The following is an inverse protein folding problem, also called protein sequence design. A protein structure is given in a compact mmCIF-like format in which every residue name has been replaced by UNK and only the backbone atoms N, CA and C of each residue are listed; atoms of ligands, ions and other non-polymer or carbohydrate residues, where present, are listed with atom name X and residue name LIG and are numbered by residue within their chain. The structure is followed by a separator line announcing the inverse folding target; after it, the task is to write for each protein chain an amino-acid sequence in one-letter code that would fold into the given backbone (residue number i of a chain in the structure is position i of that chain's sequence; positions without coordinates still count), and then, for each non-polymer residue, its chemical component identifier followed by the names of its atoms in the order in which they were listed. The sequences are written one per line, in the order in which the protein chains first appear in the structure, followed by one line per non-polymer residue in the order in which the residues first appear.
data_IF_134746961706
#
_entry.id   IF_134746961706
#
_cell.length_a   1.000
_cell.length_b   1.000
_cell.length_c   1.000
_cell.angle_alpha   90.00
_cell.angle_beta   90.00
_cell.angle_gamma   90.00
#
_symmetry.space_group_name_H-M   'P 1'
#
loop_
_entity.id
_entity.type
_entity.pdbx_description
1 polymer ?
#
# COMPACT_ATOMS: atom_id res chain seq x y z
N UNK A 1 -5.02 -13.89 28.85
CA UNK A 1 -4.42 -12.89 27.60
C UNK A 1 -5.13 -11.87 27.84
N UNK A 2 -4.74 -10.10 27.28
CA UNK A 2 -5.67 -9.42 27.66
C UNK A 2 -5.54 -8.79 26.69
N UNK A 3 -3.93 -8.12 25.47
CA UNK A 3 -3.93 -7.19 24.38
C UNK A 3 -3.24 -8.10 23.70
N UNK A 4 -3.59 -7.97 22.37
CA UNK A 4 -2.90 -8.65 20.88
C UNK A 4 -2.94 -7.65 20.11
N UNK A 5 -0.88 -7.41 19.51
CA UNK A 5 -1.24 -6.03 18.80
C UNK A 5 0.05 -7.11 17.55
N UNK A 6 -0.27 -6.61 16.44
CA UNK A 6 -0.06 -6.66 15.27
C UNK A 6 1.68 -6.52 15.53
N UNK A 7 2.35 -7.01 14.70
CA UNK A 7 3.99 -6.83 14.45
C UNK A 7 4.39 -7.05 13.11
N UNK A 8 5.33 -5.87 12.18
CA UNK A 8 5.72 -5.85 10.80
C UNK A 8 6.46 -7.47 11.36
N UNK A 9 6.86 -7.65 9.49
CA UNK A 9 7.84 -8.89 9.62
C UNK A 9 9.05 -8.55 10.62
N UNK A 10 9.73 -9.54 11.40
CA UNK A 10 10.86 -8.98 12.45
C UNK A 10 10.47 -8.56 13.35
N UNK A 11 9.43 -8.72 13.89
CA UNK A 11 8.81 -7.79 14.81
C UNK A 11 8.91 -6.28 15.16
N UNK A 12 9.08 -6.13 13.71
CA UNK A 12 9.15 -4.00 13.55
C UNK A 12 7.87 -3.53 13.94
N UNK A 13 7.89 -2.33 14.51
CA UNK A 13 6.80 -1.72 15.04
C UNK A 13 5.90 -0.83 13.81
N UNK A 14 6.83 -0.28 12.82
CA UNK A 14 6.42 0.37 11.75
C UNK A 14 6.84 -0.25 10.37
N UNK A 15 5.91 -0.13 9.24
CA UNK A 15 5.78 -0.19 7.84
C UNK A 15 5.71 1.06 6.89
N UNK A 16 6.11 1.25 5.94
CA UNK A 16 6.36 2.50 5.05
C UNK A 16 5.46 1.54 3.95
N UNK A 17 5.05 2.80 3.21
CA UNK A 17 4.37 2.31 2.06
C UNK A 17 4.29 3.57 1.11
N UNK A 18 4.42 3.41 -0.53
CA UNK A 18 4.30 4.50 -0.87
C UNK A 18 3.53 3.92 -2.54
N UNK A 19 2.89 5.02 -2.97
CA UNK A 19 1.73 5.02 -3.96
C UNK A 19 1.42 6.56 -4.97
N UNK A 20 1.94 5.61 -6.10
CA UNK A 20 1.94 6.53 -7.45
C UNK A 20 1.13 6.89 -8.37
N UNK A 21 0.60 7.09 -9.26
CA UNK A 21 -0.54 7.34 -9.86
C UNK A 21 -0.05 7.35 -11.45
N UNK A 22 -0.60 7.33 -11.96
CA UNK A 22 -0.99 7.72 -14.11
C UNK A 22 0.21 7.28 -14.51
N UNK A 23 1.33 6.40 -14.28
CA UNK A 23 2.15 6.04 -15.30
C UNK A 23 3.03 6.74 -16.05
N UNK A 24 3.39 8.03 -15.56
CA UNK A 24 4.16 8.97 -16.15
C UNK A 24 5.87 8.47 -16.77
N UNK A 25 6.21 9.34 -17.39
CA UNK A 25 7.56 9.34 -17.66
C UNK A 25 8.47 9.67 -16.48
N UNK A 26 8.18 10.06 -15.71
CA UNK A 26 8.86 10.72 -14.65
C UNK A 26 8.67 9.82 -13.62
N UNK A 27 8.39 8.72 -13.72
CA UNK A 27 7.88 7.32 -13.15
C UNK A 27 9.86 6.60 -12.68
N UNK A 28 10.26 6.96 -13.90
CA UNK A 28 11.67 6.69 -14.32
C UNK A 28 12.76 7.26 -12.81
N UNK A 29 12.94 8.96 -12.69
CA UNK A 29 13.35 9.49 -12.04
C UNK A 29 12.84 8.80 -10.37
N UNK A 30 12.03 8.82 -10.16
CA UNK A 30 11.07 8.90 -8.54
C UNK A 30 11.48 6.94 -8.70
N UNK A 31 11.79 5.80 -9.44
CA UNK A 31 11.63 4.86 -9.17
C UNK A 31 13.38 4.58 -9.03
N UNK A 32 14.27 5.42 -9.45
CA UNK A 32 15.59 5.27 -8.98
C UNK A 32 15.80 6.06 -7.98
N UNK A 33 15.55 6.27 -7.44
CA UNK A 33 15.59 7.85 -6.21
C UNK A 33 14.68 6.61 -4.41
N UNK A 34 13.88 5.56 -5.22
CA UNK A 34 13.18 4.87 -4.38
C UNK A 34 14.48 3.98 -3.84
N UNK A 35 14.65 2.89 -5.18
CA UNK A 35 15.78 2.24 -5.03
C UNK A 35 16.67 2.52 -4.58
N UNK A 36 16.96 3.71 -4.81
CA UNK A 36 18.63 3.76 -3.62
C UNK A 36 18.48 3.95 -2.31
N UNK A 37 17.31 4.19 -1.78
CA UNK A 37 16.90 4.30 -0.60
C UNK A 37 16.52 2.95 -0.09
N UNK A 38 16.24 1.93 -0.99
CA UNK A 38 15.95 0.83 -0.61
C UNK A 38 14.07 0.66 0.06
N UNK A 39 13.56 1.69 -0.99
CA UNK A 39 11.90 1.96 -0.31
C UNK A 39 11.75 0.86 -0.96
N UNK A 40 9.89 0.51 -1.00
CA UNK A 40 9.28 0.07 -2.08
C UNK A 40 8.28 0.83 -2.78
N UNK A 41 7.33 0.71 -3.43
CA UNK A 41 6.05 1.14 -3.37
C UNK A 41 5.26 0.33 -4.89
N UNK A 42 3.93 0.87 -4.89
CA UNK A 42 2.96 0.84 -5.70
C UNK A 42 2.52 2.02 -6.72
N UNK A 43 2.88 1.24 -8.31
CA UNK A 43 2.22 2.39 -9.43
C UNK A 43 1.07 1.56 -9.98
N UNK A 44 -0.22 2.88 -9.84
CA UNK A 44 -1.13 2.53 -9.77
C UNK A 44 -1.14 2.98 -11.52
N UNK A 45 -1.59 2.08 -12.85
CA UNK A 45 -1.74 2.69 -13.77
C UNK A 45 -2.97 2.37 -14.69
N UNK A 46 -3.48 3.51 -15.32
CA UNK A 46 -4.49 3.51 -15.94
C UNK A 46 -4.32 2.24 -17.20
N UNK A 47 -5.41 1.11 -17.61
CA UNK A 47 -5.10 0.42 -18.60
C UNK A 47 -5.14 0.69 -20.11
N UNK A 48 -5.00 2.25 -20.39
CA UNK A 48 -4.54 2.35 -21.52
C UNK A 48 -3.04 2.79 -21.76
N UNK A 49 -2.39 2.86 -20.70
CA UNK A 49 -1.12 2.67 -20.78
C UNK A 49 -0.30 1.72 -20.85
N UNK A 50 -0.50 0.65 -20.88
CA UNK A 50 -0.12 -1.03 -21.21
C UNK A 50 -0.50 -0.97 -23.08
N UNK A 51 -2.17 -0.62 -23.20
CA UNK A 51 -2.59 -1.05 -24.45
C UNK A 51 -2.41 0.29 -25.74
N UNK A 52 -2.37 1.20 -25.21
CA UNK A 52 -2.43 2.46 -26.23
C UNK A 52 -1.46 3.56 -25.48
N UNK A 53 -0.20 3.39 -25.19
CA UNK A 53 0.60 4.14 -24.68
C UNK A 53 0.72 5.62 -25.37
N UNK A 54 0.65 6.46 -24.83
CA UNK A 54 0.54 8.30 -25.51
C UNK A 54 2.03 8.54 -26.12
N UNK A 55 2.09 8.87 -27.67
CA UNK A 55 3.26 9.44 -27.72
C UNK A 55 4.07 10.35 -26.05
N UNK A 56 5.27 10.04 -26.66
CA UNK A 56 6.08 10.65 -25.03
C UNK A 56 5.76 9.78 -23.76
N UNK A 57 4.97 8.94 -23.44
CA UNK A 57 4.91 7.77 -22.34
C UNK A 57 6.09 6.82 -22.00
N UNK A 58 5.80 6.56 -21.09
CA UNK A 58 6.89 4.90 -21.10
C UNK A 58 7.28 4.17 -22.71
N UNK A 59 8.06 3.70 -22.97
CA UNK A 59 7.70 2.39 -23.80
C UNK A 59 7.20 1.47 -23.10
N UNK A 60 6.94 0.21 -24.13
CA UNK A 60 6.65 -1.25 -23.35
C UNK A 60 7.87 -1.99 -22.53
N UNK A 61 9.07 -1.93 -23.55
CA UNK A 61 10.22 -2.16 -22.35
C UNK A 61 10.60 -1.65 -21.01
N UNK A 62 10.16 -0.33 -20.89
CA UNK A 62 10.22 -0.06 -19.51
C UNK A 62 8.94 0.56 -18.77
N UNK A 63 7.65 -0.04 -19.46
CA UNK A 63 6.99 -0.62 -18.69
C UNK A 63 6.92 -1.92 -17.94
N UNK A 64 7.53 -3.03 -18.55
CA UNK A 64 8.07 -4.20 -18.37
C UNK A 64 9.08 -4.44 -17.57
N UNK A 65 10.22 -3.33 -16.94
CA UNK A 65 11.57 -3.37 -16.60
C UNK A 65 11.51 -2.46 -15.30
N UNK A 66 10.31 -1.33 -15.51
CA UNK A 66 10.41 -0.46 -14.39
C UNK A 66 10.31 -0.83 -13.21
N UNK A 67 9.04 -1.06 -12.65
CA UNK A 67 8.38 -1.68 -11.53
C UNK A 67 8.40 -2.84 -11.38
N UNK A 68 7.80 -3.84 -11.55
CA UNK A 68 7.81 -5.67 -11.00
C UNK A 68 9.83 -5.90 -10.73
N UNK A 69 10.26 -6.14 -12.11
CA UNK A 69 11.86 -5.93 -11.68
C UNK A 69 12.85 -5.36 -10.63
N UNK A 70 12.03 -4.29 -10.32
CA UNK A 70 12.62 -3.64 -9.27
C UNK A 70 11.95 -3.62 -7.80
N UNK A 71 11.09 -4.78 -7.35
CA UNK A 71 10.62 -5.09 -6.34
C UNK A 71 9.16 -3.92 -6.44
N UNK A 72 8.69 -3.20 -6.90
CA UNK A 72 7.59 -2.63 -6.86
C UNK A 72 6.43 -3.16 -6.98
N UNK A 73 4.85 -2.98 -7.03
CA UNK A 73 4.19 -3.22 -7.10
C UNK A 73 3.30 -2.52 -8.54
N UNK A 74 2.19 -3.25 -9.44
CA UNK A 74 1.37 -2.41 -10.39
C UNK A 74 0.38 -2.75 -9.83
N UNK A 75 -0.91 -1.88 -9.75
CA UNK A 75 -2.21 -1.74 -9.63
C UNK A 75 -2.98 -0.96 -9.96
N UNK A 76 -4.14 -1.32 -10.46
CA UNK A 76 -5.35 -0.40 -11.12
C UNK A 76 -5.38 1.22 -10.86
N UNK A 77 -5.59 1.85 -12.23
CA UNK A 77 -5.90 3.28 -12.19
C UNK A 77 -6.76 3.43 -13.15
N UNK A 78 -8.09 2.79 -13.34
CA UNK A 78 -9.05 2.23 -14.19
C UNK A 78 -8.59 2.14 -15.78
N UNK A 79 -9.22 2.19 -16.46
CA UNK A 79 -9.03 2.20 -18.21
C UNK A 79 -8.14 3.43 -18.48
N UNK A 80 -9.66 4.62 -18.47
CA UNK A 80 -9.23 5.61 -18.74
C UNK A 80 -9.20 6.65 -17.97
N UNK A 81 -8.93 6.10 -16.91
CA UNK A 81 -8.76 7.05 -15.78
C UNK A 81 -9.92 7.75 -15.27
N UNK A 82 -11.15 7.05 -15.67
CA UNK A 82 -12.78 7.60 -15.03
C UNK A 82 -12.90 7.79 -13.78
N UNK A 83 -13.67 8.36 -12.75
CA UNK A 83 -13.75 8.42 -11.86
C UNK A 83 -15.04 7.84 -11.23
N UNK A 84 -15.07 6.49 -10.49
CA UNK A 84 -16.09 5.79 -10.63
C UNK A 84 -17.23 6.46 -9.86
N UNK A 85 -17.29 7.60 -8.70
CA UNK A 85 -18.36 8.19 -8.40
C UNK A 85 -19.06 8.41 -8.95
N UNK A 86 -18.33 9.00 -9.70
CA UNK A 86 -19.35 10.41 -11.15
C UNK A 86 -19.55 9.82 -12.24
N UNK A 87 -19.70 8.67 -12.20
CA UNK A 87 -20.10 7.39 -13.57
C UNK A 87 -21.30 6.66 -13.16
N UNK A 88 -21.89 6.08 -14.36
CA UNK A 88 -22.60 5.29 -14.06
C UNK A 88 -22.09 3.96 -13.79
N UNK A 89 -22.96 3.22 -12.43
CA UNK A 89 -22.39 1.94 -12.14
C UNK A 89 -21.41 1.10 -13.24
N UNK A 90 -22.46 1.19 -14.40
CA UNK A 90 -21.96 0.00 -15.36
C UNK A 90 -20.95 0.45 -15.93
N UNK A 91 -20.44 1.67 -16.23
CA UNK A 91 -19.25 2.54 -16.73
C UNK A 91 -18.14 2.83 -15.83
N UNK A 92 -18.64 2.26 -14.54
CA UNK A 92 -17.00 2.31 -13.52
C UNK A 92 -17.49 1.02 -12.95
N UNK A 93 -17.80 -0.44 -13.83
CA UNK A 93 -17.48 -2.18 -13.51
C UNK A 93 -16.43 -2.24 -14.74
N UNK A 94 -16.74 -1.76 -16.13
CA UNK A 94 -16.22 -1.32 -17.34
C UNK A 94 -14.75 -0.77 -17.32
N UNK A 95 -14.97 0.47 -16.54
CA UNK A 95 -13.66 0.90 -16.67
C UNK A 95 -12.36 -0.02 -15.50
N UNK A 96 -12.95 -0.19 -14.27
CA UNK A 96 -12.42 -1.46 -13.63
C UNK A 96 -11.88 -2.77 -14.26
N UNK A 97 -13.01 -3.04 -14.70
CA UNK A 97 -12.28 -4.57 -15.84
C UNK A 97 -11.29 -4.46 -16.95
N UNK A 98 -11.71 -3.77 -17.80
CA UNK A 98 -10.65 -3.06 -19.00
C UNK A 98 -9.53 -2.44 -18.16
N UNK A 99 -9.36 -1.63 -17.15
CA UNK A 99 -8.07 -1.29 -16.32
C UNK A 99 -7.44 -2.65 -16.17
N UNK A 100 -7.93 -3.61 -15.81
CA UNK A 100 -7.34 -4.78 -14.72
C UNK A 100 -6.97 -5.67 -15.58
N UNK A 101 -7.87 -6.35 -17.00
CA UNK A 101 -7.39 -6.93 -17.84
C UNK A 101 -6.69 -6.63 -18.58
N UNK A 102 -6.58 -5.49 -18.95
CA UNK A 102 -4.89 -4.30 -19.69
C UNK A 102 -3.87 -4.98 -18.84
N UNK A 103 -3.49 -4.32 -18.43
CA UNK A 103 -2.48 -4.76 -17.10
C UNK A 103 -2.25 -6.75 -17.30
N UNK A 104 -3.58 -7.25 -16.69
CA UNK A 104 -2.90 -8.42 -16.09
C UNK A 104 -2.52 -8.62 -17.38
N UNK A 105 -3.14 -8.75 -18.45
CA UNK A 105 -2.39 -9.49 -19.82
C UNK A 105 -1.12 -8.74 -20.21
N UNK A 106 -1.17 -7.57 -19.64
CA UNK A 106 0.69 -6.83 -20.00
C UNK A 106 1.67 -7.34 -19.24
N UNK A 107 1.54 -7.73 -18.19
CA UNK A 107 2.32 -8.20 -17.11
C UNK A 107 2.51 -9.58 -16.84
N UNK A 108 1.01 -10.65 -17.36
CA UNK A 108 0.78 -11.71 -17.09
C UNK A 108 1.43 -12.06 -15.41
N UNK A 109 0.47 -11.14 -14.61
CA UNK A 109 0.46 -11.27 -13.07
C UNK A 109 -1.15 -11.17 -12.46
N UNK A 110 -1.20 -11.76 -11.84
CA UNK A 110 -3.23 -11.30 -11.20
C UNK A 110 -2.53 -9.67 -10.29
N UNK A 111 -3.55 -9.44 -10.82
CA UNK A 111 -3.61 -7.69 -10.52
C UNK A 111 -4.67 -6.95 -9.70
N UNK A 112 -4.61 -7.38 -8.21
CA UNK A 112 -6.02 -7.10 -7.09
C UNK A 112 -6.03 -5.85 -6.50
N UNK A 113 -5.28 -4.82 -6.54
CA UNK A 113 -4.70 -3.95 -5.93
C UNK A 113 -5.46 -2.56 -6.75
N UNK A 114 -6.09 -1.55 -6.42
CA UNK A 114 -6.01 -0.32 -7.03
C UNK A 114 -6.06 1.11 -6.20
N UNK A 115 -5.68 2.37 -7.26
CA UNK A 115 -6.01 3.30 -6.77
C UNK A 115 -7.50 4.04 -7.38
N UNK A 116 -8.55 5.24 -6.30
CA UNK A 116 -9.11 5.63 -6.75
C UNK A 116 -8.89 6.54 -8.61
N UNK A 117 -9.20 6.88 -9.16
CA UNK A 117 -9.13 8.31 -9.97
C UNK A 117 -9.64 9.27 -9.41
N UNK A 118 -9.15 10.31 -9.64
CA UNK A 118 -9.75 11.49 -9.12
C UNK A 118 -10.28 12.31 -7.75
N UNK A 119 -11.37 11.23 -7.14
CA UNK A 119 -11.47 12.06 -5.70
C UNK A 119 -12.04 10.66 -4.90
N UNK A 120 -12.01 11.10 -4.21
CA UNK A 120 -11.90 10.61 -2.51
C UNK A 120 -13.32 9.79 -2.30
N UNK A 121 -14.12 9.78 -2.35
CA UNK A 121 -15.36 9.06 -1.99
C UNK A 121 -15.78 7.78 -2.61
N UNK A 122 -15.93 6.98 -1.84
CA UNK A 122 -16.54 5.37 -2.51
C UNK A 122 -18.05 5.57 -1.86
N UNK A 123 -18.53 4.23 -2.20
CA UNK A 123 -20.21 3.81 -1.94
C UNK A 123 -20.58 2.43 -1.79
N UNK A 124 -21.43 1.91 -1.11
CA UNK A 124 -21.31 0.35 -1.23
C UNK A 124 -21.39 0.12 -2.20
N UNK A 125 -22.14 0.53 -3.68
CA UNK A 125 -22.17 0.35 -4.95
C UNK A 125 -20.88 -0.18 -5.58
N UNK A 126 -19.91 1.11 -5.27
CA UNK A 126 -18.79 0.82 -6.03
C UNK A 126 -17.65 -0.22 -5.45
N UNK A 127 -17.65 -0.06 -3.77
CA UNK A 127 -16.76 -1.25 -2.86
C UNK A 127 -17.63 -2.78 -3.49
N UNK A 128 -19.12 -3.12 -3.60
CA UNK A 128 -20.23 -4.35 -4.20
C UNK A 128 -19.15 -4.36 -5.42
N UNK A 129 -19.21 -4.27 -6.53
CA UNK A 129 -18.51 -4.23 -7.56
C UNK A 129 -17.07 -4.40 -7.87
N UNK A 130 -16.29 -3.65 -7.01
CA UNK A 130 -14.87 -3.95 -7.04
C UNK A 130 -14.57 -5.25 -6.20
N UNK A 131 -15.39 -5.84 -5.39
CA UNK A 131 -15.26 -7.10 -4.28
C UNK A 131 -15.65 -7.89 -5.76
N UNK A 132 -16.71 -7.96 -6.49
CA UNK A 132 -17.15 -8.86 -7.57
C UNK A 132 -15.66 -9.19 -8.74
N UNK A 133 -15.24 -7.68 -9.18
CA UNK A 133 -14.04 -7.80 -9.78
C UNK A 133 -12.89 -8.13 -9.45
N UNK A 134 -13.01 -8.77 -8.21
CA UNK A 134 -11.53 -9.54 -7.51
C UNK A 134 -10.83 -8.16 -6.54
N UNK A 135 -10.85 -6.99 -6.89
CA UNK A 135 -10.06 -5.82 -5.78
C UNK A 135 -10.00 -5.92 -4.61
N UNK A 136 -8.97 -6.28 -3.98
CA UNK A 136 -8.82 -6.62 -2.39
C UNK A 136 -8.50 -5.14 -1.52
N UNK A 137 -8.03 -3.90 -2.41
CA UNK A 137 -7.81 -2.93 -1.69
C UNK A 137 -8.16 -1.44 -2.84
N UNK A 138 -8.56 -0.44 -2.45
CA UNK A 138 -8.48 0.62 -3.14
C UNK A 138 -7.97 2.30 -2.51
N UNK A 139 -6.86 2.32 -3.04
CA UNK A 139 -6.11 3.90 -2.40
C UNK A 139 -7.51 5.05 -2.39
N UNK A 140 -7.98 5.56 -1.30
CA UNK A 140 -8.77 6.84 -1.66
C UNK A 140 -7.68 8.17 -1.27
N UNK A 141 -8.18 9.47 -1.28
CA UNK A 141 -7.59 10.49 -1.18
C UNK A 141 -8.33 11.98 -0.81
N UNK A 142 -7.67 12.56 0.00
CA UNK A 142 -8.44 14.32 -0.24
C UNK A 142 -8.64 13.78 1.49
N UNK A 143 -8.18 13.06 2.61
CA UNK A 143 -8.91 13.01 3.80
C UNK A 143 -8.16 12.99 4.46
N UNK A 144 -6.39 12.77 4.19
CA UNK A 144 -5.31 12.89 4.47
C UNK A 144 -5.03 13.90 6.16
N UNK A 145 -4.94 13.12 7.59
CA UNK A 145 -4.68 13.71 8.59
C UNK A 145 -3.45 13.29 9.07
N UNK A 146 -2.78 12.67 8.30
CA UNK A 146 -1.06 12.30 9.13
C UNK A 146 -1.53 11.07 9.74
N UNK A 147 -2.28 10.91 10.04
CA UNK A 147 -2.45 9.09 10.53
C UNK A 147 -1.85 7.92 10.43
N UNK A 148 -1.54 7.16 10.84
CA UNK A 148 -0.63 6.11 10.97
C UNK A 148 -1.15 4.95 11.16
N UNK A 149 -2.22 4.52 11.07
CA UNK A 149 -3.56 3.75 11.44
C UNK A 149 -3.07 2.99 10.36
N UNK A 150 -3.60 1.41 10.58
CA UNK A 150 -3.85 0.19 9.39
C UNK A 150 -5.38 0.03 9.52
N UNK A 151 -5.86 0.47 8.16
CA UNK A 151 -6.93 0.34 7.83
C UNK A 151 -8.05 -0.64 7.90
N UNK A 152 -9.01 -0.37 8.73
CA UNK A 152 -10.42 -0.98 8.66
C UNK A 152 -10.96 -1.64 7.50
N UNK A 153 -11.37 -0.76 6.64
CA UNK A 153 -11.63 -0.79 5.20
C UNK A 153 -11.25 -0.64 4.15
N UNK A 154 -10.38 -1.57 3.75
CA UNK A 154 -8.89 -1.92 2.78
C UNK A 154 -9.86 -1.33 1.20
N UNK A 155 -10.83 -1.19 1.36
CA UNK A 155 -11.44 -0.70 -0.35
C UNK A 155 -11.82 0.82 -0.01
N UNK A 156 -11.58 1.36 0.87
CA UNK A 156 -11.30 3.16 1.17
C UNK A 156 -9.80 3.67 2.29
N UNK A 157 -9.22 3.22 1.52
CA UNK A 157 -7.64 2.78 2.09
C UNK A 157 -7.33 4.43 2.25
N UNK A 158 -6.92 5.33 3.18
CA UNK A 158 -6.79 6.60 3.58
C UNK A 158 -5.73 6.20 3.64
N UNK A 159 -4.36 7.81 2.88
CA UNK A 159 -2.86 7.46 3.28
C UNK A 159 -2.72 8.48 4.47
N UNK A 160 -1.45 8.53 4.72
CA UNK A 160 -1.14 9.28 5.81
C UNK A 160 -1.10 11.02 5.10
N UNK A 161 -0.87 10.68 4.05
CA UNK A 161 -0.09 12.19 3.72
C UNK A 161 -0.07 12.18 1.74
N UNK A 162 -0.67 13.06 0.59
CA UNK A 162 0.19 13.53 -0.04
C UNK A 162 1.38 14.41 -0.18
N UNK A 163 2.64 13.51 -1.07
CA UNK A 163 3.49 14.28 -1.05
C UNK A 163 3.70 15.54 -1.45
N UNK A 164 2.37 16.58 -2.18
CA UNK A 164 2.48 17.87 -1.96
C UNK A 164 2.08 18.35 -0.68
N UNK A 165 2.03 18.05 0.10
CA UNK A 165 1.51 18.23 1.46
C UNK A 165 2.92 18.81 2.59
N UNK A 166 2.36 20.52 2.83
CA UNK A 166 3.58 20.99 3.66
C UNK A 166 4.08 20.40 4.99
N UNK A 167 3.27 19.62 5.32
CA UNK A 167 3.32 18.57 6.62
C UNK A 167 3.79 17.05 6.52
N UNK A 168 3.92 16.92 5.25
CA UNK A 168 4.88 15.40 5.15
C UNK A 168 6.12 14.99 6.05
N UNK A 169 6.92 15.79 5.85
CA UNK A 169 8.15 15.51 6.80
C UNK A 169 8.24 16.03 8.47
N UNK A 170 6.96 16.66 8.53
CA UNK A 170 6.01 16.87 10.17
C UNK A 170 6.18 15.65 10.41
N UNK A 171 4.56 14.69 9.97
CA UNK A 171 4.79 13.76 9.97
C UNK A 171 5.50 12.63 9.63
N UNK A 172 6.72 12.82 8.93
CA UNK A 172 7.52 11.73 8.63
C UNK A 172 8.24 11.64 9.98
N UNK A 173 8.96 12.81 10.96
CA UNK A 173 9.44 12.91 12.13
C UNK A 173 8.27 12.37 13.61
N UNK A 174 7.26 12.72 13.27
CA UNK A 174 6.56 12.53 14.21
C UNK A 174 6.57 10.51 14.03
N UNK A 175 6.51 10.11 12.81
CA UNK A 175 5.83 8.64 12.75
C UNK A 175 8.03 7.65 13.16
N UNK A 176 8.75 8.50 13.14
CA UNK A 176 10.29 7.86 13.28
C UNK A 176 10.57 8.17 14.72
N UNK A 177 9.62 9.03 15.51
CA UNK A 177 10.03 9.73 16.71
C UNK A 177 9.06 8.47 17.35
N UNK A 178 7.89 8.27 16.75
CA UNK A 178 6.99 7.31 17.60
C UNK A 178 7.20 6.07 18.47
N UNK A 179 7.57 5.54 19.23
CA UNK A 179 7.10 3.78 19.86
C UNK A 179 6.10 3.34 20.17
N UNK A 180 5.44 2.72 19.37
CA UNK A 180 3.92 2.11 20.16
C UNK A 180 4.27 1.11 21.19
N UNK A 181 5.45 1.02 21.69
CA UNK A 181 5.81 0.02 22.81
C UNK A 181 5.93 0.84 23.88
N UNK A 182 6.20 2.35 24.38
CA UNK A 182 6.08 3.03 25.16
C UNK A 182 4.40 3.17 25.54
N UNK A 183 3.48 3.13 24.60
CA UNK A 183 2.20 3.79 25.08
C UNK A 183 1.25 2.76 25.76
N UNK A 184 0.62 3.72 26.15
CA UNK A 184 -0.37 2.81 27.08
C UNK A 184 -1.13 1.40 26.50
N UNK A 185 -1.25 0.39 27.23
CA UNK A 185 -1.47 -1.19 26.56
C UNK A 185 -2.70 -1.02 25.86
N UNK A 186 -3.40 -0.13 25.83
CA UNK A 186 -4.57 -0.32 24.12
C UNK A 186 -3.87 0.59 23.26
N UNK A 187 -2.98 1.06 22.91
CA UNK A 187 -2.21 2.09 21.79
C UNK A 187 -1.31 1.42 20.98
N UNK A 188 -0.99 0.16 21.99
CA UNK A 188 0.41 -0.24 20.69
C UNK A 188 0.72 -1.42 19.72
N UNK A 189 -0.33 -1.00 19.06
CA UNK A 189 -0.65 -1.25 17.38
C UNK A 189 0.66 -1.08 16.73
N UNK A 190 1.26 -1.88 15.68
CA UNK A 190 2.05 -0.84 14.69
C UNK A 190 1.28 0.14 14.13
N UNK A 191 2.68 0.69 13.55
CA UNK A 191 2.37 2.07 12.85
C UNK A 191 2.63 1.85 11.33
N UNK A 192 1.91 2.73 10.60
CA UNK A 192 2.04 2.45 8.74
C UNK A 192 2.20 3.67 8.44
N UNK A 193 3.26 4.21 8.05
CA UNK A 193 3.32 5.39 7.10
C UNK A 193 2.93 5.35 5.45
N UNK A 194 1.86 5.97 5.09
CA UNK A 194 1.34 5.81 3.47
C UNK A 194 1.90 6.91 2.82
N UNK A 195 2.79 7.33 1.98
CA UNK A 195 2.75 8.39 1.32
C UNK A 195 2.17 7.82 0.14
N UNK A 196 1.64 9.27 -0.68
CA UNK A 196 0.77 8.77 -2.20
C UNK A 196 1.05 10.51 -2.74
N UNK A 197 0.95 10.76 -4.51
CA UNK A 197 1.68 11.38 -4.77
C UNK A 197 1.21 11.02 -6.47
N UNK A 198 1.74 11.49 -7.26
CA UNK A 198 2.15 11.85 -8.58
C UNK A 198 3.61 12.14 -9.13
N UNK A 199 4.68 11.30 -9.65
CA UNK A 199 5.62 11.68 -9.98
C UNK A 199 6.08 13.03 -10.91
N UNK A 200 5.11 13.44 -11.94
CA UNK A 200 4.96 14.56 -12.55
C UNK A 200 4.94 16.04 -11.50
N UNK A 201 4.79 15.57 -10.56
CA UNK A 201 4.82 16.92 -9.10
C UNK A 201 5.92 17.35 -8.63
N UNK A 202 7.51 16.35 -9.10
CA UNK A 202 8.29 16.45 -8.98
C UNK A 202 9.05 17.53 -9.85
N UNK A 203 8.09 17.38 -11.25
CA UNK A 203 9.34 17.81 -12.79
C UNK A 203 9.38 19.41 -12.08
N UNK A 204 9.76 20.36 -12.44
CA UNK A 204 9.96 21.49 -12.22
C UNK A 204 10.95 22.27 -11.41
N UNK A 205 12.02 21.38 -11.01
CA UNK A 205 13.17 21.37 -10.08
C UNK A 205 12.63 20.94 -8.19
N UNK A 206 11.15 20.35 -8.48
CA UNK A 206 10.98 19.97 -7.17
C UNK A 206 11.25 18.45 -6.50
N UNK A 207 12.06 17.72 -7.31
CA UNK A 207 12.76 16.22 -7.06
C UNK A 207 13.30 16.58 -5.04
N UNK A 208 13.90 17.12 -5.41
CA UNK A 208 14.58 17.12 -3.64
C UNK A 208 13.43 16.99 -2.44
N UNK A 209 12.19 17.20 -2.87
CA UNK A 209 10.84 16.93 -2.16
C UNK A 209 10.72 15.06 -1.77
N UNK A 210 10.72 14.80 -2.90
CA UNK A 210 10.73 13.18 -2.46
C UNK A 210 12.56 12.52 -2.07
N UNK A 211 13.57 13.24 -2.66
CA UNK A 211 14.66 12.77 -2.57
C UNK A 211 14.88 13.06 -0.55
N UNK A 212 14.77 14.33 0.09
CA UNK A 212 14.97 14.59 1.29
C UNK A 212 13.98 13.43 2.10
N UNK A 213 12.41 13.18 1.89
CA UNK A 213 11.87 11.86 2.54
C UNK A 213 12.38 10.30 2.16
N UNK A 214 12.69 10.00 1.23
CA UNK A 214 13.54 9.07 0.90
C UNK A 214 15.01 8.82 1.90
N UNK A 215 15.70 9.92 1.79
CA UNK A 215 16.90 9.88 2.51
C UNK A 215 16.69 10.22 4.46
N UNK A 216 15.28 10.62 4.65
CA UNK A 216 15.03 10.72 5.67
C UNK A 216 14.50 9.05 6.43
N UNK A 217 13.58 8.41 5.58
CA UNK A 217 12.90 7.24 5.77
C UNK A 217 13.91 6.10 5.19
N UNK A 218 14.12 6.17 3.99
CA UNK A 218 15.01 4.61 3.89
C UNK A 218 16.71 4.64 5.12
N UNK A 219 16.98 3.22 4.38
CA UNK A 219 18.41 2.61 5.05
C UNK A 219 17.85 2.36 6.58
N UNK A 220 16.53 1.77 6.71
CA UNK A 220 16.15 1.68 8.70
C UNK A 220 15.45 0.19 8.42
N UNK A 221 15.78 -0.71 7.88
CA UNK A 221 15.28 -2.03 7.76
C UNK A 221 15.09 -2.83 8.94
N UNK A 222 15.77 -2.19 9.83
CA UNK A 222 15.91 -2.93 11.27
C UNK A 222 14.28 -2.63 12.57
N UNK A 223 14.21 -1.33 11.63
CA UNK A 223 12.67 -0.25 12.25
C UNK A 223 11.67 -0.30 11.55
N UNK A 224 11.89 -0.22 10.13
CA UNK A 224 10.87 0.03 9.29
C UNK A 224 10.96 -0.92 8.56
N UNK A 225 9.59 -2.20 8.03
CA UNK A 225 9.78 -2.69 6.96
C UNK A 225 8.96 -1.70 5.73
N UNK A 226 9.96 -1.46 4.35
CA UNK A 226 9.39 -1.04 3.64
C UNK A 226 8.80 -1.72 2.58
N UNK A 227 7.60 -1.60 2.53
CA UNK A 227 6.21 -2.62 1.62
C UNK A 227 5.62 -2.37 0.46
N UNK A 228 5.09 -2.84 -0.81
CA UNK A 228 4.17 -2.56 -1.26
C UNK A 228 2.78 -2.50 -0.93
N UNK A 229 1.70 -1.77 -1.44
CA UNK A 229 0.45 -2.07 -1.12
C UNK A 229 -0.24 -3.26 -0.60
N UNK A 230 -0.09 -4.27 -1.78
CA UNK A 230 -0.46 -5.34 -1.85
C UNK A 230 0.68 -6.55 -0.65
N UNK A 231 1.77 -6.41 -0.08
CA UNK A 231 2.10 -6.91 0.97
C UNK A 231 1.58 -6.30 2.03
N UNK A 232 1.65 -5.23 2.31
CA UNK A 232 0.87 -4.74 3.66
C UNK A 232 -0.70 -5.50 3.84
N UNK A 233 -1.42 -5.21 2.55
CA UNK A 233 -2.71 -6.02 2.49
C UNK A 233 -2.69 -7.80 3.09
N UNK A 234 -1.90 -8.05 2.13
CA UNK A 234 -1.53 -9.78 2.71
C UNK A 234 -1.21 -10.11 4.14
N UNK A 235 -0.30 -9.13 4.54
CA UNK A 235 0.30 -9.02 5.83
C UNK A 235 -0.69 -9.12 6.90
N UNK A 236 -1.47 -7.74 6.89
CA UNK A 236 -2.52 -7.46 7.71
C UNK A 236 -3.50 -8.27 7.79
N UNK A 237 -4.24 -8.88 6.49
CA UNK A 237 -5.14 -10.07 6.35
C UNK A 237 -4.62 -11.33 6.83
N UNK A 238 -3.08 -11.81 7.19
CA UNK A 238 -2.70 -13.25 7.08
C UNK A 238 -2.68 -12.83 9.13
N UNK A 239 -2.52 -11.69 9.31
CA UNK A 239 -2.62 -11.48 11.06
C UNK A 239 -4.30 -11.39 11.50
N UNK A 240 -5.39 -10.78 10.68
CA UNK A 240 -6.38 -10.74 11.23
C UNK A 240 -7.26 -12.19 11.40
N UNK A 241 -6.71 -13.64 9.95
CA UNK A 241 -6.89 -14.75 9.80
C UNK A 241 -6.59 -15.79 11.13
N UNK A 242 -5.35 -14.82 12.19
CA UNK A 242 -5.21 -15.81 12.64
C UNK A 242 -6.06 -16.62 13.96
N UNK A 243 -6.81 -17.86 13.87
CA UNK A 243 -7.27 -18.36 14.96
C UNK A 243 -6.75 -18.93 16.39
N UNK A 244 -7.49 -18.08 17.43
CA UNK A 244 -6.84 -18.50 18.44
C UNK A 244 -7.80 -19.39 19.90
N UNK A 245 -7.68 -20.35 20.22
CA UNK A 245 -8.15 -21.18 21.21
C UNK A 245 -8.68 -20.19 22.27
N UNK A 246 -9.98 -21.05 22.78
CA UNK A 246 -11.18 -20.31 23.65
C UNK A 246 -10.64 -20.06 24.41
N UNK A 247 -9.84 -20.26 25.29
CA UNK A 247 -8.60 -20.10 26.70
C UNK A 247 -7.03 -19.44 26.48
N UNK A 248 -7.39 -18.92 25.05
CA UNK A 248 -5.98 -17.96 24.44
C UNK A 248 -4.94 -18.86 24.45
N UNK A 249 -4.36 -20.33 25.04
CA UNK A 249 -3.14 -20.93 25.29
C UNK A 249 -2.62 -20.97 23.86
N UNK A 250 -3.02 -21.17 22.99
CA UNK A 250 -2.66 -21.54 21.49
C UNK A 250 -3.29 -20.55 20.22
N UNK A 251 -2.59 -20.35 19.37
CA UNK A 251 -2.80 -19.54 18.19
C UNK A 251 -2.42 -20.94 17.01
N UNK A 252 -3.19 -20.31 15.82
CA UNK A 252 -3.25 -21.42 14.40
C UNK A 252 -3.57 -20.67 13.31
N UNK A 253 -2.06 -20.28 12.45
CA UNK A 253 -1.98 -19.73 11.45
C UNK A 253 -2.71 -20.20 10.41
N UNK A 254 -3.87 -20.13 9.77
CA UNK A 254 -4.21 -20.45 8.24
C UNK A 254 -3.48 -20.05 6.97
N UNK A 255 -2.59 -19.13 6.81
CA UNK A 255 -2.25 -18.32 6.12
C UNK A 255 -1.22 -18.84 5.48
N UNK A 256 -0.44 -18.22 4.55
CA UNK A 256 0.51 -19.00 3.85
C UNK A 256 1.93 -17.74 4.15
N UNK A 257 1.88 -16.69 4.93
CA UNK A 257 2.96 -16.01 5.44
C UNK A 257 3.38 -16.20 6.44
N UNK A 258 4.39 -15.91 7.32
CA UNK A 258 4.87 -16.34 8.68
C UNK A 258 3.98 -14.57 9.37
N UNK A 259 3.68 -14.97 10.55
CA UNK A 259 2.73 -13.90 10.81
C UNK A 259 3.27 -13.36 12.59
N UNK A 260 4.27 -11.90 12.82
CA UNK A 260 4.63 -11.77 14.15
C UNK A 260 3.57 -11.09 14.73
N UNK A 261 3.54 -10.97 15.82
CA UNK A 261 2.80 -10.16 16.72
C UNK A 261 3.31 -10.39 18.05
N UNK A 262 2.54 -9.26 18.94
CA UNK A 262 2.65 -9.79 20.61
C UNK A 262 1.69 -9.65 21.75
N UNK A 263 1.90 -10.52 22.45
CA UNK A 263 0.48 -10.99 23.13
C UNK A 263 1.20 -10.99 24.72
N UNK A 264 0.73 -10.33 25.91
CA UNK A 264 0.95 -10.28 27.13
C UNK A 264 2.57 -9.79 27.14
N UNK A 265 3.05 -8.78 27.00
CA UNK A 265 4.28 -8.02 26.55
C UNK A 265 5.63 -9.41 25.85
N UNK A 266 4.89 -10.78 25.47
CA UNK A 266 5.80 -11.61 24.19
C UNK A 266 5.82 -11.06 23.11
N UNK A 267 6.52 -11.26 22.49
CA UNK A 267 6.64 -11.85 21.04
C UNK A 267 6.77 -13.04 20.59
N UNK A 268 5.49 -13.12 19.45
CA UNK A 268 5.38 -14.45 18.97
C UNK A 268 5.07 -14.84 17.48
N UNK A 269 6.09 -15.59 16.51
CA UNK A 269 6.03 -15.70 15.52
C UNK A 269 5.31 -17.16 15.05
N UNK A 270 4.44 -17.16 14.10
CA UNK A 270 3.21 -18.19 14.15
C UNK A 270 4.35 -18.47 12.29
N UNK A 271 4.23 -19.69 12.40
CA UNK A 271 4.76 -20.37 10.53
C UNK A 271 3.34 -20.17 9.67
N UNK A 272 3.48 -20.38 8.51
CA UNK A 272 2.24 -21.06 7.24
C UNK A 272 2.04 -22.50 8.52
N UNK A 273 0.71 -22.21 7.94
CA UNK A 273 -0.33 -23.67 8.46
C UNK A 273 0.34 -23.94 10.16
N UNK A 274 0.90 -23.20 10.86
CA UNK A 274 1.37 -23.67 12.34
C UNK A 274 0.68 -23.19 13.69
N UNK A 275 0.92 -24.24 14.62
CA UNK A 275 -0.19 -24.13 15.84
C UNK A 275 0.94 -23.48 17.09
N UNK A 276 1.30 -22.09 17.69
CA UNK A 276 1.80 -22.08 18.45
C UNK A 276 1.34 -21.81 20.20
N UNK A 277 1.87 -22.40 20.82
CA UNK A 277 1.48 -22.09 22.66
C UNK A 277 1.82 -20.38 22.67
N UNK A 278 0.98 -19.86 23.67
CA UNK A 278 1.26 -18.41 23.83
C UNK A 278 1.59 -18.52 25.45
#
# INVERSE_FOLDING_TARGET
MKYRFLRWPGFRTKALTLSYDDGTVWDRQLVEIMNAHGIKGTFNLPGYCVEKPKEGGLSEEELRTLYFPNGHEVAVHGFQHMAPLISAPIDGIHEIYEGRRALEQFYHRIIRGMAYPDRVQTNETIKSYLRMLGIVYARSAGGEEGSFTIPEDWLCWMPTAHNTNPKMMEYADQFLAADPNTNYCARREALLFYLWGHSFEFRDNKWYVIEEFCEKMGGREEEIWYATNMEIYEYVTAYRALVFSVDNTMVYNPSQLAVYFTANDKNYKVGPGETCYL
#
